data_IF_642959064919
#
_entry.id   IF_642959064919
#
_cell.length_a   1.000
_cell.length_b   1.000
_cell.length_c   1.000
_cell.angle_alpha   90.00
_cell.angle_beta   90.00
_cell.angle_gamma   90.00
#
_symmetry.space_group_name_H-M   'P 1'
#
loop_
_entity.id
_entity.type
_entity.pdbx_description
1 polymer ?
#
# COMPACT_ATOMS: atom_id res chain seq x y z
N UNK A 1 -11.90 -2.12 3.29
CA UNK A 1 -11.64 -1.51 2.60
C UNK A 1 -12.75 -0.07 2.49
N UNK A 2 -12.09 1.28 3.34
CA UNK A 2 -12.89 1.73 2.71
C UNK A 2 -14.16 2.73 1.36
N UNK A 3 -13.47 2.09 0.50
CA UNK A 3 -13.94 2.07 -1.16
C UNK A 3 -15.21 1.44 -1.48
N UNK A 4 -15.28 -0.06 -0.60
CA UNK A 4 -15.96 -0.84 -0.64
C UNK A 4 -17.41 -0.61 0.73
N UNK A 5 -17.29 0.68 1.17
CA UNK A 5 -18.23 1.44 2.38
C UNK A 5 -18.83 2.56 1.81
N UNK A 6 -19.43 2.23 1.06
CA UNK A 6 -20.59 2.81 0.01
C UNK A 6 -21.95 2.36 0.33
N UNK A 7 -23.24 2.89 0.29
CA UNK A 7 -24.51 2.89 -0.24
C UNK A 7 -25.06 2.33 -1.40
N UNK A 8 -25.83 1.63 -1.05
CA UNK A 8 -26.40 1.46 -2.78
C UNK A 8 -26.73 2.61 -3.41
N UNK A 9 -27.43 3.54 -2.63
CA UNK A 9 -27.99 4.84 -3.12
C UNK A 9 -26.68 5.85 -3.96
N UNK A 10 -25.42 5.69 -3.39
CA UNK A 10 -24.54 6.36 -3.68
C UNK A 10 -23.81 5.56 -4.88
N UNK A 11 -23.80 4.10 -4.92
CA UNK A 11 -23.17 3.47 -6.33
C UNK A 11 -24.05 4.11 -7.35
N UNK A 12 -25.68 4.19 -7.45
CA UNK A 12 -26.13 3.93 -8.29
C UNK A 12 -26.73 5.66 -9.08
N UNK A 13 -26.13 6.73 -7.99
CA UNK A 13 -26.16 8.29 -8.57
C UNK A 13 -24.76 8.47 -8.59
N UNK A 14 -23.92 7.58 -8.25
CA UNK A 14 -22.09 7.63 -8.85
C UNK A 14 -22.17 7.43 -10.23
N UNK A 15 -22.71 5.84 -10.56
CA UNK A 15 -23.08 5.31 -12.21
C UNK A 15 -23.32 6.14 -12.80
N UNK A 16 -24.57 6.97 -12.81
CA UNK A 16 -25.35 7.77 -13.15
C UNK A 16 -24.34 9.26 -13.51
N UNK A 17 -23.64 9.80 -13.00
CA UNK A 17 -22.49 10.73 -12.78
C UNK A 17 -21.59 10.10 -14.17
N UNK A 18 -20.98 8.81 -13.55
CA UNK A 18 -19.89 8.23 -14.14
C UNK A 18 -20.15 8.17 -15.73
N UNK A 19 -21.31 7.66 -16.49
CA UNK A 19 -21.96 7.49 -17.00
C UNK A 19 -21.79 8.69 -18.11
N UNK A 20 -22.70 9.49 -17.46
CA UNK A 20 -23.20 10.98 -18.08
C UNK A 20 -21.68 11.20 -18.08
N UNK A 21 -20.61 11.67 -17.82
CA UNK A 21 -19.01 12.13 -18.28
C UNK A 21 -18.34 11.16 -19.18
N UNK A 22 -18.53 9.79 -19.27
CA UNK A 22 -17.76 8.82 -20.47
C UNK A 22 -18.19 8.80 -21.51
N UNK A 23 -19.89 9.48 -21.74
CA UNK A 23 -20.35 9.53 -22.93
C UNK A 23 -19.38 10.23 -24.02
N UNK A 24 -18.66 11.15 -23.50
CA UNK A 24 -17.75 11.81 -24.49
C UNK A 24 -16.27 11.21 -24.45
N UNK A 25 -15.76 10.89 -25.60
CA UNK A 25 -14.92 10.39 -25.75
C UNK A 25 -13.70 10.94 -25.40
N UNK A 26 -13.34 12.45 -25.61
CA UNK A 26 -12.67 13.21 -24.86
C UNK A 26 -12.14 12.90 -23.54
N UNK A 27 -13.47 13.24 -22.19
CA UNK A 27 -13.70 13.07 -21.32
C UNK A 27 -13.11 11.46 -20.70
N UNK A 28 -13.08 10.51 -21.77
CA UNK A 28 -12.82 8.88 -21.45
C UNK A 28 -11.27 9.16 -21.37
N UNK A 29 -10.77 9.70 -22.54
CA UNK A 29 -9.18 10.02 -23.14
C UNK A 29 -8.91 10.50 -21.57
N UNK A 30 -9.37 11.81 -21.27
CA UNK A 30 -8.87 12.83 -19.78
C UNK A 30 -8.84 11.97 -18.87
N UNK A 31 -9.72 11.30 -18.15
CA UNK A 31 -9.66 10.12 -16.80
C UNK A 31 -8.86 9.22 -16.95
N UNK A 32 -9.00 8.50 -18.30
CA UNK A 32 -7.55 7.32 -18.56
C UNK A 32 -6.13 8.26 -18.44
N UNK A 33 -5.90 9.30 -18.97
CA UNK A 33 -4.61 9.90 -18.84
C UNK A 33 -4.52 10.37 -17.70
N UNK A 34 -5.55 10.86 -16.48
CA UNK A 34 -5.25 11.14 -15.08
C UNK A 34 -4.86 10.45 -14.13
N UNK A 35 -5.50 9.09 -14.23
CA UNK A 35 -5.16 7.64 -13.53
C UNK A 35 -3.94 7.03 -14.39
N UNK A 36 -3.08 7.34 -15.65
CA UNK A 36 -1.55 6.38 -16.58
C UNK A 36 -1.11 7.35 -15.67
N UNK A 37 -1.10 8.68 -16.12
CA UNK A 37 -0.08 10.00 -15.28
C UNK A 37 0.22 9.59 -13.59
N UNK A 38 -1.02 9.15 -12.89
CA UNK A 38 -0.52 9.73 -11.82
C UNK A 38 0.45 7.81 -11.63
N UNK A 39 -0.09 6.99 -11.89
CA UNK A 39 0.31 5.73 -12.15
C UNK A 39 1.97 5.85 -12.20
N UNK A 40 2.43 6.33 -13.56
CA UNK A 40 3.65 6.30 -14.41
C UNK A 40 4.12 7.48 -13.42
N UNK A 41 3.99 8.65 -12.81
CA UNK A 41 4.48 9.41 -12.15
C UNK A 41 5.58 8.76 -10.86
N UNK A 42 6.76 9.18 -10.80
CA UNK A 42 7.82 9.15 -9.80
C UNK A 42 7.12 8.86 -8.33
N UNK A 43 5.89 9.24 -8.11
CA UNK A 43 5.73 9.36 -6.55
C UNK A 43 4.60 8.48 -6.49
N UNK A 44 4.25 7.60 -7.43
CA UNK A 44 3.52 6.56 -7.61
C UNK A 44 4.27 5.33 -6.29
N UNK A 45 4.02 4.53 -5.64
CA UNK A 45 2.37 5.00 -5.20
C UNK A 45 2.14 5.53 -3.84
N UNK A 46 2.59 7.10 -4.14
CA UNK A 46 2.20 7.70 -2.52
C UNK A 46 1.55 8.35 -3.53
N UNK A 47 0.89 8.54 -4.36
CA UNK A 47 -0.06 9.73 -5.11
C UNK A 47 -1.34 8.87 -5.02
N UNK A 48 -1.49 8.08 -4.08
CA UNK A 48 -3.11 6.73 -4.42
C UNK A 48 -4.35 7.96 -3.65
N UNK A 49 -3.92 8.56 -2.68
CA UNK A 49 -4.83 9.16 -2.03
C UNK A 49 -5.21 10.51 -2.50
N UNK A 50 -4.07 11.15 -3.23
CA UNK A 50 -4.59 12.28 -4.09
C UNK A 50 -5.24 12.29 -4.87
N UNK A 51 -4.87 11.18 -5.62
CA UNK A 51 -5.61 10.48 -6.97
C UNK A 51 -7.24 10.12 -6.66
N UNK A 52 -7.44 9.38 -5.38
CA UNK A 52 -8.28 9.04 -4.86
C UNK A 52 -9.36 10.02 -4.19
N UNK A 53 -8.71 11.29 -3.57
CA UNK A 53 -9.56 12.16 -3.11
C UNK A 53 -9.65 13.77 -3.80
N UNK A 54 -8.86 13.97 -4.65
CA UNK A 54 -8.61 15.15 -5.25
C UNK A 54 -8.47 15.09 -6.61
N UNK A 55 -7.62 14.58 -7.12
CA UNK A 55 -7.54 14.62 -8.99
C UNK A 55 -9.22 13.85 -9.37
N UNK A 56 -9.30 12.86 -9.42
CA UNK A 56 -10.24 12.02 -10.01
C UNK A 56 -11.51 12.45 -9.52
N UNK A 57 -12.30 13.23 -8.10
CA UNK A 57 -13.12 13.66 -8.10
C UNK A 57 -13.09 15.30 -8.43
N UNK A 58 -11.99 15.89 -8.79
CA UNK A 58 -11.94 17.09 -10.06
C UNK A 58 -12.55 17.34 -11.22
N UNK A 59 -12.03 15.77 -11.72
CA UNK A 59 -12.38 15.39 -13.01
C UNK A 59 -14.02 14.41 -13.23
N UNK A 60 -14.10 13.60 -12.79
CA UNK A 60 -15.14 12.96 -12.69
C UNK A 60 -16.45 13.81 -11.77
N UNK A 61 -16.25 14.36 -10.75
CA UNK A 61 -17.16 14.59 -9.83
C UNK A 61 -17.12 13.46 -8.85
N UNK A 62 -17.71 13.96 -7.43
CA UNK A 62 -17.39 13.43 -5.79
C UNK A 62 -18.03 11.84 -6.50
N UNK A 63 -19.13 11.43 -6.55
CA UNK A 63 -19.99 10.53 -6.90
C UNK A 63 -19.31 9.74 -7.71
N UNK A 64 -19.28 10.01 -9.25
CA UNK A 64 -18.64 9.20 -10.14
C UNK A 64 -17.25 8.56 -9.97
N UNK A 65 -16.50 9.61 -8.90
CA UNK A 65 -15.08 8.92 -8.64
C UNK A 65 -15.34 7.71 -7.25
N UNK A 66 -16.05 8.24 -6.32
CA UNK A 66 -16.14 6.78 -5.55
C UNK A 66 -17.04 5.87 -6.44
N UNK A 67 -18.08 5.77 -6.79
CA UNK A 67 -18.26 4.85 -7.59
C UNK A 67 -17.36 4.19 -8.31
N UNK A 68 -16.59 4.35 -9.36
CA UNK A 68 -15.49 4.08 -10.18
C UNK A 68 -13.91 3.28 -9.27
N UNK A 69 -13.93 3.86 -8.02
CA UNK A 69 -13.12 3.07 -6.81
C UNK A 69 -13.57 1.84 -6.28
N UNK A 70 -15.06 1.75 -6.13
CA UNK A 70 -16.01 1.06 -5.56
C UNK A 70 -15.61 -0.19 -6.59
N UNK A 71 -16.13 0.28 -7.63
CA UNK A 71 -16.62 -0.74 -9.41
C UNK A 71 -14.70 -1.10 -9.10
N UNK A 72 -13.71 -0.52 -9.36
CA UNK A 72 -12.54 -1.10 -9.38
C UNK A 72 -12.18 -1.98 -8.16
N UNK A 73 -12.13 -1.90 -7.29
CA UNK A 73 -12.08 -2.70 -6.07
C UNK A 73 -12.72 -4.15 -5.52
N UNK A 74 -13.89 -4.20 -7.19
CA UNK A 74 -14.51 -5.49 -6.90
C UNK A 74 -16.03 -5.12 -5.80
N UNK A 75 -16.52 -3.73 -6.21
CA UNK A 75 -17.56 -3.86 -5.15
C UNK A 75 -18.81 -4.89 -6.05
N UNK A 76 -19.43 -5.34 -5.63
CA UNK A 76 -20.13 -6.14 -5.43
C UNK A 76 -21.78 -6.51 -6.42
N UNK A 77 -21.15 -7.62 -7.49
CA UNK A 77 -22.67 -7.98 -8.53
C UNK A 77 -23.47 -8.59 -8.09
N UNK A 78 -24.75 -7.35 -7.01
CA UNK A 78 -25.48 -7.44 -6.48
C UNK A 78 -26.64 -6.87 -7.49
N UNK A 79 -27.84 -7.78 -7.96
CA UNK A 79 -28.72 -7.26 -8.77
C UNK A 79 -29.33 -6.60 -9.31
N UNK A 80 -29.04 -5.40 -8.68
CA UNK A 80 -29.28 -4.44 -8.52
C UNK A 80 -28.94 -3.06 -9.50
N UNK A 81 -28.38 -3.37 -9.86
CA UNK A 81 -26.89 -2.10 -10.53
C UNK A 81 -27.36 -2.88 -12.16
N UNK A 82 -27.83 -2.14 -13.17
CA UNK A 82 -28.27 -2.72 -14.70
C UNK A 82 -27.20 -1.59 -15.19
N UNK A 83 -25.51 -2.42 -15.38
CA UNK A 83 -24.77 -1.68 -16.22
C UNK A 83 -25.46 -1.92 -17.85
N UNK A 84 -25.52 -0.82 -18.35
CA UNK A 84 -25.59 -0.71 -20.10
C UNK A 84 -24.41 -1.46 -20.59
N UNK A 85 -25.20 -1.92 -21.54
CA UNK A 85 -24.05 -3.57 -22.32
C UNK A 85 -22.77 -2.11 -23.15
N UNK A 86 -22.72 -1.06 -23.67
CA UNK A 86 -21.92 0.13 -23.89
C UNK A 86 -20.63 0.01 -23.10
N UNK A 87 -21.01 0.53 -21.90
CA UNK A 87 -20.33 0.85 -20.87
C UNK A 87 -19.10 -0.35 -20.21
N UNK A 88 -19.71 -1.78 -20.43
CA UNK A 88 -18.82 -2.65 -19.79
C UNK A 88 -18.00 -3.47 -20.42
N UNK A 89 -17.28 -2.73 -21.53
CA UNK A 89 -16.14 -2.73 -22.21
C UNK A 89 -14.77 -1.73 -21.19
N UNK A 90 -15.48 -0.49 -21.23
CA UNK A 90 -14.61 0.20 -20.28
C UNK A 90 -14.72 0.10 -18.99
N UNK A 91 -15.65 -0.46 -18.40
CA UNK A 91 -15.46 -0.66 -17.02
C UNK A 91 -14.40 -1.89 -16.78
N UNK A 92 -14.91 -3.11 -17.24
CA UNK A 92 -13.76 -4.39 -17.58
C UNK A 92 -12.29 -3.86 -17.92
N UNK A 93 -12.19 -3.12 -18.55
CA UNK A 93 -10.55 -2.39 -18.75
C UNK A 93 -10.27 -1.92 -17.48
N UNK A 94 -11.34 -0.69 -17.23
CA UNK A 94 -10.86 -0.34 -15.59
C UNK A 94 -10.35 -0.90 -14.57
N UNK A 95 -11.40 -2.53 -14.14
CA UNK A 95 -11.25 -3.31 -13.34
C UNK A 95 -9.77 -4.15 -13.21
N UNK A 96 -9.75 -4.39 -14.77
CA UNK A 96 -8.49 -5.31 -15.21
C UNK A 96 -7.00 -4.83 -14.98
N UNK A 97 -7.29 -3.41 -15.83
CA UNK A 97 -5.73 -2.82 -15.29
C UNK A 97 -5.51 -2.01 -14.70
N UNK A 98 -6.41 -1.40 -13.33
CA UNK A 98 -6.50 -0.64 -11.96
C UNK A 98 -6.36 -1.41 -11.30
N UNK A 99 -7.11 -2.45 -10.82
CA UNK A 99 -7.13 -3.46 -9.09
C UNK A 99 -6.05 -3.36 -8.59
N UNK A 100 -5.15 -4.45 -9.32
CA UNK A 100 -3.76 -4.79 -8.42
C UNK A 100 -2.98 -3.30 -8.14
N UNK A 101 -3.06 -2.81 -9.24
CA UNK A 101 -2.02 -1.23 -9.14
C UNK A 101 -2.53 -0.84 -8.28
N UNK A 102 -3.81 -0.43 -7.67
CA UNK A 102 -4.42 0.31 -6.94
C UNK A 102 -4.54 -0.63 -5.10
N UNK A 103 -4.64 -1.39 -5.34
CA UNK A 103 -4.33 -2.97 -4.54
C UNK A 103 -2.41 -2.56 -3.98
N UNK A 104 -1.83 -3.29 -4.51
CA UNK A 104 -0.42 -2.76 -4.15
C UNK A 104 -0.09 -1.13 -3.73
N UNK A 105 -0.69 -0.14 -4.19
CA UNK A 105 -0.46 1.43 -3.91
C UNK A 105 -1.03 1.39 -2.76
N UNK A 106 -2.47 0.81 -2.49
CA UNK A 106 -2.82 0.88 -0.78
C UNK A 106 -2.30 0.08 0.55
N UNK A 107 -0.75 -0.68 0.18
CA UNK A 107 -0.32 -1.09 0.78
C UNK A 107 1.12 -0.91 1.12
N UNK A 108 1.33 -0.16 0.07
CA UNK A 108 2.50 0.79 0.22
C UNK A 108 2.65 2.29 0.55
N UNK A 109 1.22 3.09 0.59
CA UNK A 109 0.98 4.00 0.68
C UNK A 109 0.84 4.41 2.16
N UNK A 110 1.47 5.46 2.56
CA UNK A 110 1.32 6.67 3.84
C UNK A 110 0.18 6.12 4.35
N UNK A 111 0.20 5.03 5.01
CA UNK A 111 -1.19 4.99 6.35
C UNK A 111 -0.75 6.42 7.16
N UNK A 112 -2.10 7.24 7.40
CA UNK A 112 -1.78 8.43 8.44
C UNK A 112 -1.17 7.71 9.55
N UNK A 113 -1.71 6.38 9.97
CA UNK A 113 -1.19 5.84 11.24
C UNK A 113 0.32 4.69 10.65
N UNK A 114 1.00 4.92 9.73
CA UNK A 114 1.98 4.24 9.64
C UNK A 114 3.49 5.47 9.61
N UNK A 115 4.69 4.66 9.42
CA UNK A 115 5.99 5.29 10.25
C UNK A 115 7.16 5.62 8.57
N UNK A 116 7.95 6.18 9.00
CA UNK A 116 8.95 6.57 8.43
C UNK A 116 10.09 6.32 8.36
N UNK A 117 10.26 6.18 9.80
CA UNK A 117 11.72 6.26 10.88
C UNK A 117 11.42 5.16 11.72
N UNK A 118 12.63 3.82 12.29
CA UNK A 118 12.29 3.68 13.19
C UNK A 118 14.12 3.39 13.58
N UNK A 119 13.88 3.47 15.45
CA UNK A 119 15.01 3.58 15.95
C UNK A 119 15.15 2.52 16.86
N UNK A 120 16.37 1.97 17.14
CA UNK A 120 16.24 1.28 18.60
C UNK A 120 17.86 1.92 19.42
N UNK A 121 17.21 1.30 20.80
CA UNK A 121 18.78 1.67 21.81
C UNK A 121 18.64 0.24 22.53
N UNK A 122 19.60 -0.14 23.05
CA UNK A 122 19.64 -0.91 24.28
C UNK A 122 18.77 -0.60 25.43
N UNK A 123 17.84 -1.37 26.36
CA UNK A 123 17.45 -1.46 27.53
C UNK A 123 18.28 -0.66 28.65
N UNK A 124 18.26 -0.88 29.56
CA UNK A 124 18.81 -1.21 31.02
C UNK A 124 19.27 -2.79 30.96
N UNK A 125 18.10 -3.42 30.94
CA UNK A 125 18.06 -4.52 31.33
C UNK A 125 18.91 -5.24 29.74
N UNK A 126 19.91 -6.64 29.73
CA UNK A 126 20.25 -7.17 28.56
C UNK A 126 19.29 -7.39 27.67
N UNK A 127 18.44 -7.93 27.76
CA UNK A 127 17.31 -9.05 26.94
C UNK A 127 16.10 -7.98 26.70
N UNK A 128 16.27 -7.04 26.59
CA UNK A 128 15.28 -5.64 26.09
C UNK A 128 16.04 -4.56 25.68
N UNK A 129 14.97 -4.29 24.05
CA UNK A 129 15.46 -2.84 23.26
C UNK A 129 13.62 -2.36 23.25
N UNK A 130 14.35 -1.37 23.14
CA UNK A 130 13.87 -0.12 23.25
C UNK A 130 13.56 0.68 21.62
N UNK A 131 12.51 0.50 21.06
CA UNK A 131 12.41 0.47 19.42
C UNK A 131 11.38 1.98 19.78
N UNK A 132 11.99 2.98 18.93
CA UNK A 132 11.14 4.39 18.49
C UNK A 132 10.69 4.49 16.61
N UNK A 133 9.60 4.74 16.83
CA UNK A 133 8.88 4.48 15.37
C UNK A 133 8.11 6.30 14.86
N UNK A 134 8.88 6.50 14.24
CA UNK A 134 8.27 8.10 14.05
C UNK A 134 6.97 7.78 12.91
N UNK A 135 5.93 7.97 12.94
CA UNK A 135 4.68 7.95 12.50
C UNK A 135 5.00 9.17 11.17
N UNK A 136 4.00 9.01 10.57
CA UNK A 136 4.16 9.92 9.28
C UNK A 136 3.13 11.37 9.72
N UNK A 137 2.85 11.44 10.76
CA UNK A 137 1.94 12.38 11.47
C UNK A 137 3.31 13.49 12.42
N UNK A 138 4.20 12.73 12.44
CA UNK A 138 5.49 13.43 13.28
C UNK A 138 5.51 12.60 14.60
N UNK A 139 4.06 11.89 15.38
CA UNK A 139 3.76 11.21 16.76
C UNK A 139 4.92 9.80 16.76
N UNK A 140 5.55 10.01 17.85
CA UNK A 140 6.33 8.76 18.03
C UNK A 140 5.95 7.88 18.69
N UNK A 141 5.79 6.65 18.65
CA UNK A 141 5.41 5.47 19.36
C UNK A 141 6.83 4.64 19.98
N UNK A 142 6.56 4.39 21.29
CA UNK A 142 7.85 3.85 22.28
C UNK A 142 7.60 2.36 22.23
N UNK A 143 8.28 1.24 21.92
CA UNK A 143 7.91 0.00 22.22
C UNK A 143 9.14 -0.73 23.10
N UNK A 144 8.77 -1.61 24.35
CA UNK A 144 9.58 -2.12 24.72
C UNK A 144 9.43 -3.18 24.31
N UNK A 145 10.83 -4.07 23.55
CA UNK A 145 10.40 -5.11 23.28
C UNK A 145 11.80 -6.31 23.54
N UNK A 146 11.29 -7.85 23.51
CA UNK A 146 12.72 -8.65 24.25
C UNK A 146 13.55 -8.75 22.44
N UNK A 147 14.23 -9.38 23.28
CA UNK A 147 15.44 -9.52 21.80
C UNK A 147 14.57 -10.63 20.53
N UNK A 148 13.94 -11.42 21.13
CA UNK A 148 12.91 -12.18 19.89
C UNK A 148 11.66 -11.31 19.35
N UNK A 149 11.45 -10.64 19.78
CA UNK A 149 9.90 -9.83 19.34
C UNK A 149 10.74 -8.56 18.42
N UNK A 150 12.14 -8.10 18.69
CA UNK A 150 12.86 -7.12 17.95
C UNK A 150 13.04 -7.92 16.85
N UNK A 151 14.02 -9.19 16.67
CA UNK A 151 14.27 -9.72 15.89
C UNK A 151 12.96 -10.50 14.47
N UNK A 152 12.08 -10.23 15.27
CA UNK A 152 10.95 -10.89 14.43
C UNK A 152 10.04 -9.56 14.05
N UNK A 153 10.39 -8.60 14.24
CA UNK A 153 10.21 -7.11 13.88
C UNK A 153 10.79 -6.85 12.66
N UNK A 154 12.19 -6.85 12.80
CA UNK A 154 12.92 -6.80 11.95
C UNK A 154 12.81 -7.45 10.46
N UNK A 155 12.75 -8.63 10.69
CA UNK A 155 12.16 -9.38 9.58
C UNK A 155 11.20 -8.51 8.55
N UNK A 156 10.09 -8.11 9.66
CA UNK A 156 8.92 -8.04 8.67
C UNK A 156 9.09 -6.81 8.46
N UNK A 157 10.19 -6.14 9.09
CA UNK A 157 10.33 -4.65 8.25
C UNK A 157 11.02 -4.73 7.23
N UNK A 158 12.07 -5.74 6.83
CA UNK A 158 13.01 -6.12 6.05
C UNK A 158 11.69 -6.55 4.86
N UNK A 159 10.96 -7.23 5.15
CA UNK A 159 9.77 -7.66 4.03
C UNK A 159 9.25 -7.05 3.43
N UNK A 160 8.68 -5.43 4.16
CA UNK A 160 7.99 -4.39 3.57
C UNK A 160 8.93 -3.42 2.82
N UNK A 161 9.76 -2.97 3.53
CA UNK A 161 10.35 -2.28 2.67
C UNK A 161 11.12 -3.23 1.51
N UNK A 162 11.37 -4.69 1.53
CA UNK A 162 11.93 -5.42 0.05
C UNK A 162 10.39 -5.02 -0.70
N UNK A 163 9.46 -5.26 -0.32
CA UNK A 163 8.44 -4.91 -0.78
C UNK A 163 7.96 -3.53 -1.79
N UNK A 164 8.16 -2.68 -0.81
CA UNK A 164 8.35 -1.37 -1.21
C UNK A 164 9.27 -0.83 -2.83
N UNK A 165 10.69 -1.47 -2.32
CA UNK A 165 11.53 -1.27 -3.07
C UNK A 165 10.80 -2.14 -4.80
N UNK A 166 10.62 -2.97 -4.52
CA UNK A 166 10.54 -4.09 -5.85
C UNK A 166 9.13 -3.27 -6.26
N UNK A 167 7.98 -2.75 -6.12
CA UNK A 167 7.01 -2.25 -6.06
C UNK A 167 7.64 -0.77 -6.74
N UNK A 168 8.39 -0.24 -6.76
CA UNK A 168 9.34 1.37 -7.36
C UNK A 168 8.67 2.32 -5.94
N UNK A 169 8.26 1.96 -4.78
CA UNK A 169 7.52 2.65 -3.99
C UNK A 169 8.67 3.75 -3.15
N UNK A 170 9.72 3.30 -3.61
CA UNK A 170 10.52 3.82 -3.12
C UNK A 170 12.11 4.06 -3.97
N UNK A 171 12.59 4.80 -4.60
CA UNK A 171 13.83 4.90 -4.93
C UNK A 171 14.96 4.82 -3.97
N UNK A 172 16.17 3.71 -4.47
CA UNK A 172 16.94 3.08 -3.60
C UNK A 172 17.81 3.26 -4.41
N UNK A 173 19.42 4.25 -3.73
CA UNK A 173 20.35 4.46 -4.58
C UNK A 173 20.85 3.17 -4.74
N UNK A 174 21.94 2.66 -5.88
CA UNK A 174 22.88 1.86 -5.78
C UNK A 174 23.61 1.19 -4.70
N UNK A 175 24.06 1.98 -3.98
CA UNK A 175 24.86 2.39 -2.62
C UNK A 175 23.87 2.00 -1.40
N UNK A 176 22.83 2.16 -1.36
CA UNK A 176 22.12 2.03 -0.19
C UNK A 176 21.48 0.34 -0.77
N UNK A 177 21.15 -0.32 -2.09
CA UNK A 177 20.91 -1.45 -2.62
C UNK A 177 21.72 -2.07 -1.84
N UNK A 178 23.38 -1.66 -1.89
CA UNK A 178 24.13 -2.74 -2.23
C UNK A 178 24.49 -2.70 -0.28
N UNK A 179 24.32 -1.71 0.31
CA UNK A 179 24.39 -1.91 1.98
C UNK A 179 23.07 -2.61 2.86
N UNK A 180 21.77 -2.52 2.05
CA UNK A 180 20.73 -3.51 2.25
C UNK A 180 20.78 -5.09 2.48
N UNK A 181 21.81 -5.14 1.01
CA UNK A 181 21.92 -6.82 0.59
C UNK A 181 23.33 -6.71 1.94
N UNK A 182 24.07 -6.52 2.08
CA UNK A 182 25.17 -6.61 3.11
C UNK A 182 24.00 -6.92 4.65
N UNK A 183 23.41 -6.13 4.62
CA UNK A 183 22.49 -5.92 6.39
C UNK A 183 21.76 -7.46 6.09
N UNK A 184 20.91 -7.73 5.30
CA UNK A 184 20.27 -8.86 5.22
C UNK A 184 21.04 -10.36 5.15
N UNK A 185 22.03 -9.84 4.72
CA UNK A 185 23.45 -11.65 4.49
C UNK A 185 23.63 -11.52 6.41
N UNK A 186 24.16 -10.69 6.68
CA UNK A 186 24.65 -10.25 8.21
C UNK A 186 23.85 -10.92 9.24
N UNK A 187 22.57 -10.47 8.96
CA UNK A 187 21.54 -10.67 9.60
C UNK A 187 20.86 -12.44 9.80
N UNK A 188 20.93 -12.79 8.28
CA UNK A 188 20.90 -14.50 8.39
C UNK A 188 21.70 -15.03 9.05
N UNK A 189 23.01 -15.11 8.98
CA UNK A 189 24.58 -15.51 9.64
C UNK A 189 23.61 -15.39 10.78
N UNK A 190 23.84 -14.05 11.89
CA UNK A 190 23.63 -14.18 12.65
C UNK A 190 22.37 -14.68 13.42
N UNK A 191 21.44 -15.02 12.56
CA UNK A 191 20.15 -16.03 12.85
C UNK A 191 20.73 -17.16 13.11
N UNK A 192 21.48 -17.89 11.84
CA UNK A 192 21.90 -19.41 11.98
C UNK A 192 22.57 -19.48 13.01
N UNK A 193 23.59 -18.80 13.56
CA UNK A 193 24.66 -18.80 14.23
C UNK A 193 23.64 -18.89 16.01
N UNK A 194 22.74 -18.00 15.95
CA UNK A 194 22.05 -18.23 16.82
C UNK A 194 20.85 -19.63 17.09
N UNK A 195 20.39 -19.70 16.14
CA UNK A 195 19.99 -21.11 15.96
C UNK A 195 20.60 -22.36 16.40
N UNK A 196 22.11 -22.34 15.75
CA UNK A 196 22.82 -23.56 16.21
C UNK A 196 23.17 -23.39 17.61
N UNK A 197 23.47 -22.52 17.87
CA UNK A 197 23.45 -22.48 19.89
C UNK A 197 22.46 -22.73 20.54
N UNK A 198 21.30 -22.49 19.72
CA UNK A 198 19.64 -22.84 20.87
C UNK A 198 19.68 -24.55 20.77
N UNK A 199 19.87 -25.25 19.61
CA UNK A 199 20.52 -26.36 19.20
C UNK A 199 21.24 -27.75 19.55
N UNK A 200 22.65 -26.67 19.84
CA UNK A 200 23.69 -27.31 20.65
C UNK A 200 23.44 -27.29 22.04
N UNK A 201 23.08 -26.86 22.54
CA UNK A 201 22.33 -26.39 23.80
C UNK A 201 21.57 -27.71 24.59
N UNK A 202 20.42 -27.86 23.15
CA UNK A 202 19.59 -29.51 23.85
C UNK A 202 20.06 -30.47 24.01
N UNK A 203 20.87 -30.84 23.34
CA UNK A 203 21.94 -32.31 23.14
C UNK A 203 22.66 -32.15 24.48
N UNK A 204 23.12 -31.31 25.53
CA UNK A 204 23.90 -31.79 26.65
C UNK A 204 23.31 -31.51 28.04
N UNK A 205 21.95 -31.94 28.04
CA UNK A 205 20.90 -32.48 29.31
C UNK A 205 21.11 -33.93 29.16
#
# INVERSE_FOLDING_TARGET
MIELNIDVTEVIDGYTEFKEYINDEFNKGLMLRAIDNTIIGKSWPRSYFELRSSILPAILGDKASKFLFWFIFGGDDSTEIDYEEEDLPLLNFLRSNYTDKFLKAKQFNVNPHGFYQINYTHGADKDRFNIYITRNDDEQLLLRTSVVEYCGMLSQFIEYFSKMTNAGAIEISAEEETFLKMISSDLKETFNRLENRFYEGDNNE
#
